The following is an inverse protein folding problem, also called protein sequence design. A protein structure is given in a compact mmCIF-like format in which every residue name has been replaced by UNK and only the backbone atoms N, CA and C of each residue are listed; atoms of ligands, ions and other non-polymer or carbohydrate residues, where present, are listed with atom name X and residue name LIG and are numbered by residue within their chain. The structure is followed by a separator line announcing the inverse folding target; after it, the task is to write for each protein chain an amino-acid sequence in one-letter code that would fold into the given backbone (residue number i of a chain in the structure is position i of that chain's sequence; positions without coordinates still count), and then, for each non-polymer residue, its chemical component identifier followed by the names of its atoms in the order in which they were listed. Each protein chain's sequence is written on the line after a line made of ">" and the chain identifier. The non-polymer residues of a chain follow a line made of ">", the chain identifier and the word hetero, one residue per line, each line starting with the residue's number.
data_IF_178767054374
#
_entry.id   IF_178767054374
#
_cell.length_a   1.000
_cell.length_b   1.000
_cell.length_c   1.000
_cell.angle_alpha   90.00
_cell.angle_beta   90.00
_cell.angle_gamma   90.00
#
_symmetry.space_group_name_H-M   'P 1'
#
loop_
_entity.id
_entity.type
_entity.pdbx_description
1 polymer ?
#
# COMPACT_ATOMS: atom_id res chain seq x y z
N UNK A 1 -55.41 -18.99 32.17
CA UNK A 1 -54.12 -19.04 31.36
C UNK A 1 -53.36 -17.79 31.64
N UNK A 2 -51.80 -18.14 32.41
CA UNK A 2 -51.26 -17.15 32.71
C UNK A 2 -49.87 -16.80 31.49
N UNK A 3 -50.01 -15.16 31.26
CA UNK A 3 -49.15 -15.08 30.35
C UNK A 3 -47.88 -14.74 31.09
N UNK A 4 -46.72 -15.12 30.46
CA UNK A 4 -45.32 -15.31 31.48
C UNK A 4 -44.71 -13.67 30.91
N UNK A 5 -44.77 -12.87 31.53
CA UNK A 5 -44.24 -11.60 30.82
C UNK A 5 -42.80 -11.73 31.18
N UNK A 6 -41.79 -11.51 29.92
CA UNK A 6 -40.57 -11.76 30.11
C UNK A 6 -40.02 -10.35 30.77
N UNK A 7 -38.96 -10.06 31.61
CA UNK A 7 -38.26 -8.91 32.04
C UNK A 7 -37.38 -8.74 31.50
N UNK A 8 -37.24 -7.92 30.37
CA UNK A 8 -35.63 -7.72 29.78
C UNK A 8 -35.37 -6.71 30.35
N UNK A 9 -34.13 -7.06 31.24
CA UNK A 9 -33.24 -6.40 32.02
C UNK A 9 -32.24 -5.70 30.61
N UNK A 10 -32.66 -3.81 31.13
CA UNK A 10 -31.64 -2.77 30.38
C UNK A 10 -30.15 -3.69 30.33
N UNK A 11 -29.67 -3.87 29.14
CA UNK A 11 -28.36 -4.24 28.58
C UNK A 11 -27.62 -2.74 28.95
N UNK A 12 -26.25 -2.62 29.90
CA UNK A 12 -25.39 -1.52 30.31
C UNK A 12 -24.48 -1.87 28.61
N UNK A 13 -25.31 -0.23 28.33
CA UNK A 13 -24.27 -0.22 27.14
C UNK A 13 -23.11 0.50 27.71
N UNK A 14 -22.12 0.28 28.17
CA UNK A 14 -20.92 0.73 28.16
C UNK A 14 -20.72 1.52 26.98
N UNK A 15 -20.89 2.55 26.97
CA UNK A 15 -20.20 4.15 26.47
C UNK A 15 -19.00 3.49 25.77
N UNK A 16 -18.44 2.87 25.17
CA UNK A 16 -17.23 2.75 24.18
C UNK A 16 -16.80 4.31 23.99
N UNK A 17 -15.90 4.29 25.00
CA UNK A 17 -14.93 6.07 24.77
C UNK A 17 -14.49 5.77 22.99
N UNK A 18 -14.50 5.69 22.51
CA UNK A 18 -13.94 6.03 21.12
C UNK A 18 -12.42 6.99 21.38
N UNK A 19 -11.29 5.99 21.35
CA UNK A 19 -9.99 6.39 21.24
C UNK A 19 -9.87 7.59 20.02
N UNK A 20 -9.78 8.54 20.12
CA UNK A 20 -9.34 9.50 19.02
C UNK A 20 -8.60 8.48 18.19
N UNK A 21 -8.86 8.49 17.07
CA UNK A 21 -8.39 8.12 15.70
C UNK A 21 -6.98 8.92 16.03
N UNK A 22 -6.27 8.32 16.10
CA UNK A 22 -4.55 8.85 15.83
C UNK A 22 -4.90 9.15 14.23
N UNK A 23 -5.63 10.08 13.90
CA UNK A 23 -4.94 10.78 11.88
C UNK A 23 -3.42 10.85 12.65
N UNK A 24 -2.61 9.60 11.85
CA UNK A 24 -1.30 9.81 11.46
C UNK A 24 -1.07 10.72 10.56
N UNK A 25 -1.43 12.27 10.56
CA UNK A 25 -0.89 13.00 9.90
C UNK A 25 0.55 13.08 9.48
N UNK A 26 0.99 11.81 8.25
CA UNK A 26 2.32 12.26 7.67
C UNK A 26 2.21 13.61 7.31
N UNK A 27 2.95 14.39 8.39
CA UNK A 27 3.10 15.28 7.42
C UNK A 27 4.50 15.22 6.52
N UNK A 28 4.05 15.69 5.52
CA UNK A 28 5.20 14.89 4.39
C UNK A 28 5.99 15.97 4.24
N UNK A 29 7.35 15.91 5.00
CA UNK A 29 8.14 16.83 4.54
C UNK A 29 8.48 16.81 3.33
N UNK A 30 8.90 18.04 2.46
CA UNK A 30 8.99 18.08 1.09
C UNK A 30 10.09 17.59 0.19
N UNK A 31 10.18 16.15 -0.08
CA UNK A 31 10.36 16.07 -1.32
C UNK A 31 8.93 15.15 -2.03
N UNK A 32 8.67 15.75 -3.55
CA UNK A 32 7.81 15.00 -3.87
C UNK A 32 8.26 13.59 -4.46
N UNK A 33 8.53 12.72 -3.54
CA UNK A 33 8.85 11.38 -4.51
C UNK A 33 7.87 10.94 -5.42
N UNK A 34 8.36 11.48 -6.84
CA UNK A 34 7.45 10.99 -7.83
C UNK A 34 7.42 9.63 -7.53
N UNK A 35 6.16 9.19 -7.24
CA UNK A 35 5.87 7.95 -6.83
C UNK A 35 5.10 7.30 -8.77
N UNK A 36 5.97 6.24 -9.16
CA UNK A 36 5.85 5.64 -10.53
C UNK A 36 4.85 4.63 -10.14
N UNK A 37 3.47 4.81 -10.95
CA UNK A 37 2.50 3.85 -10.68
C UNK A 37 3.15 3.00 -11.89
N UNK A 38 3.17 1.49 -11.85
CA UNK A 38 3.90 0.04 -12.28
C UNK A 38 2.46 -0.82 -12.01
N UNK A 39 2.32 -1.56 -13.33
CA UNK A 39 1.43 -2.45 -13.74
C UNK A 39 2.25 -3.51 -13.95
N UNK A 40 2.27 -4.51 -12.88
CA UNK A 40 2.92 -5.97 -13.18
C UNK A 40 2.39 -7.05 -13.30
N UNK A 41 2.33 -8.04 -14.19
CA UNK A 41 1.66 -9.45 -14.73
C UNK A 41 2.12 -9.88 -13.78
N UNK A 42 2.05 -11.37 -12.81
CA UNK A 42 2.58 -11.73 -11.92
C UNK A 42 1.82 -13.36 -12.41
N UNK A 43 2.28 -14.44 -11.80
CA UNK A 43 1.27 -16.00 -11.71
C UNK A 43 0.98 -15.79 -10.50
N UNK A 44 -0.13 -16.77 -9.99
CA UNK A 44 -1.03 -17.05 -9.27
C UNK A 44 -0.33 -17.68 -8.16
N UNK A 45 0.79 -18.19 -8.21
CA UNK A 45 1.85 -18.77 -7.04
C UNK A 45 2.90 -17.66 -6.64
N UNK A 46 2.93 -16.73 -7.17
CA UNK A 46 4.01 -15.78 -6.67
C UNK A 46 2.69 -14.50 -5.88
N UNK A 47 1.71 -14.70 -6.39
CA UNK A 47 1.05 -13.64 -5.95
C UNK A 47 0.06 -14.15 -4.35
N UNK A 48 0.30 -15.52 -4.30
CA UNK A 48 -0.33 -15.84 -2.92
C UNK A 48 0.67 -15.93 -2.13
N UNK A 49 2.60 -16.37 -2.47
CA UNK A 49 3.67 -16.39 -1.67
C UNK A 49 3.71 -14.63 -1.69
N UNK A 50 3.21 -13.53 -1.74
CA UNK A 50 3.97 -11.52 -1.59
C UNK A 50 2.87 -11.67 -0.81
N UNK A 51 1.18 -12.39 -0.74
CA UNK A 51 0.72 -12.19 0.29
C UNK A 51 0.80 -13.24 1.69
N UNK A 52 1.10 -14.24 1.68
CA UNK A 52 1.77 -14.76 2.71
C UNK A 52 3.07 -13.87 3.46
N UNK A 53 4.15 -13.41 2.41
CA UNK A 53 5.05 -12.60 3.53
C UNK A 53 4.64 -11.07 3.45
N UNK A 54 3.62 -10.90 3.04
CA UNK A 54 2.89 -9.48 3.39
C UNK A 54 2.14 -9.53 4.76
N UNK A 55 1.61 -11.08 5.44
CA UNK A 55 1.56 -11.24 6.59
C UNK A 55 2.35 -11.59 7.46
N UNK A 56 3.64 -11.87 7.56
CA UNK A 56 4.35 -12.53 7.85
C UNK A 56 5.27 -10.90 8.18
N UNK A 57 5.28 -9.74 7.45
CA UNK A 57 6.26 -8.84 8.00
C UNK A 57 5.18 -7.90 8.52
N UNK A 58 4.10 -7.92 8.33
CA UNK A 58 2.73 -7.01 8.89
C UNK A 58 2.82 -5.49 7.94
N UNK A 59 3.32 -5.98 7.04
CA UNK A 59 3.68 -4.79 5.71
C UNK A 59 2.79 -4.62 4.58
N UNK A 60 2.43 -3.75 4.02
CA UNK A 60 1.78 -3.96 2.74
C UNK A 60 1.96 -4.45 1.70
N UNK A 61 1.43 -4.89 1.03
CA UNK A 61 2.38 -6.09 -0.31
C UNK A 61 2.63 -4.97 -1.19
N UNK A 62 2.49 -3.69 -2.01
CA UNK A 62 3.31 -2.84 -2.86
C UNK A 62 5.01 -3.06 -1.63
N UNK A 63 4.63 -2.82 -0.53
CA UNK A 63 6.21 -2.30 0.14
C UNK A 63 7.36 -4.08 0.15
N UNK A 64 6.33 -5.13 0.31
CA UNK A 64 7.06 -5.91 0.48
C UNK A 64 7.68 -6.22 -0.91
N UNK A 65 6.57 -5.93 -2.14
CA UNK A 65 7.19 -6.47 -4.02
C UNK A 65 8.47 -5.33 -4.10
N UNK A 66 8.30 -3.94 -3.38
CA UNK A 66 9.58 -2.65 -3.49
C UNK A 66 11.39 -3.17 -2.95
N UNK A 67 10.59 -3.71 -1.75
CA UNK A 67 12.04 -4.38 -0.51
C UNK A 67 12.59 -5.65 -1.62
N UNK A 68 11.71 -6.71 -2.09
CA UNK A 68 12.37 -7.85 -3.10
C UNK A 68 13.07 -7.32 -4.16
N UNK A 69 12.70 -6.34 -4.85
CA UNK A 69 12.91 -5.88 -6.15
C UNK A 69 14.25 -4.88 -5.46
N UNK A 70 14.57 -4.34 -4.72
CA UNK A 70 15.65 -3.76 -4.28
C UNK A 70 16.62 -4.33 -3.66
N UNK A 71 16.17 -6.10 -2.84
CA UNK A 71 17.20 -6.54 -3.14
C UNK A 71 18.13 -7.47 -3.77
N UNK A 72 16.84 -7.63 -4.84
CA UNK A 72 17.32 -8.14 -6.54
C UNK A 72 18.15 -7.58 -6.94
N UNK A 73 17.70 -5.79 -7.23
CA UNK A 73 18.89 -5.23 -7.63
C UNK A 73 20.35 -4.68 -6.96
N UNK A 74 19.96 -4.88 -5.74
CA UNK A 74 21.33 -4.62 -4.87
C UNK A 74 22.47 -6.50 -5.39
N UNK A 75 21.53 -7.26 -5.57
CA UNK A 75 22.65 -8.31 -5.69
C UNK A 75 22.70 -8.82 -7.23
N UNK A 76 22.26 -8.25 -8.04
CA UNK A 76 22.51 -8.16 -9.16
C UNK A 76 22.96 -6.85 -9.87
N UNK A 77 24.37 -6.79 -10.35
CA UNK A 77 24.48 -4.93 -11.12
C UNK A 77 23.46 -4.88 -12.15
N UNK A 78 23.51 -4.11 -12.40
CA UNK A 78 22.24 -4.20 -13.26
C UNK A 78 22.35 -2.56 -14.69
N UNK A 79 23.36 -3.06 -15.71
CA UNK A 79 23.61 -1.97 -16.56
C UNK A 79 23.14 -0.63 -16.64
N UNK A 80 23.52 0.70 -16.66
CA UNK A 80 23.24 1.40 -17.06
C UNK A 80 22.61 1.60 -18.51
N UNK A 81 21.01 2.10 -18.73
CA UNK A 81 20.56 2.19 -20.06
C UNK A 81 21.50 3.49 -20.95
N UNK A 82 21.55 3.02 -21.90
CA UNK A 82 22.50 3.94 -23.18
C UNK A 82 21.44 5.36 -22.89
N UNK A 83 22.13 6.72 -23.33
CA UNK A 83 21.79 8.03 -22.69
C UNK A 83 20.57 8.49 -24.02
N UNK A 84 20.42 7.99 -24.80
CA UNK A 84 20.27 7.99 -26.32
C UNK A 84 18.76 7.28 -25.92
N UNK A 85 18.09 6.62 -25.07
CA UNK A 85 17.16 6.26 -24.88
C UNK A 85 16.28 6.77 -23.46
N UNK A 86 17.19 7.20 -22.59
CA UNK A 86 16.49 7.77 -21.57
C UNK A 86 15.78 9.44 -21.32
N UNK A 87 16.16 9.89 -23.19
CA UNK A 87 15.86 11.22 -23.44
C UNK A 87 14.55 11.42 -24.69
N UNK A 88 14.54 9.96 -24.91
CA UNK A 88 13.56 9.87 -26.82
C UNK A 88 12.48 10.48 -25.94
N UNK A 89 11.84 10.85 -24.45
CA UNK A 89 10.52 11.05 -24.25
C UNK A 89 10.08 12.65 -23.53
N UNK A 90 11.23 13.22 -24.16
CA UNK A 90 10.69 14.87 -24.12
C UNK A 90 10.69 15.28 -25.35
N UNK A 91 10.09 14.59 -25.93
CA UNK A 91 8.81 14.72 -27.48
C UNK A 91 7.53 15.11 -26.67
N UNK A 92 7.23 16.31 -26.32
CA UNK A 92 5.55 16.35 -26.00
C UNK A 92 5.47 17.84 -25.47
N UNK A 93 6.42 18.70 -25.19
CA UNK A 93 5.40 19.96 -24.99
C UNK A 93 4.78 20.76 -25.76
N UNK A 94 4.24 20.63 -27.12
CA UNK A 94 3.68 21.96 -28.03
C UNK A 94 3.18 23.01 -26.97
N UNK A 95 4.05 24.21 -27.29
CA UNK A 95 3.33 25.16 -26.55
C UNK A 95 2.09 25.50 -27.25
N UNK A 96 0.85 25.85 -26.26
CA UNK A 96 0.18 26.59 -26.84
C UNK A 96 0.62 27.76 -27.41
N UNK A 97 0.12 27.99 -28.87
CA UNK A 97 0.19 29.63 -28.84
C UNK A 97 -1.40 29.85 -28.90
#
# INVERSE_FOLDING_TARGET
>A
MKQKQFDVLPIAIEKLREKPRIRVSTESSPAQKTSIKILIEISSELSEKLKDQSYALRMPQPQVAVLALEEFCNNNPVEPRPESEKNKKKTGRKRKS
#
